data_IF_734837883313
#
_entry.id   IF_734837883313
#
_cell.length_a   1.000
_cell.length_b   1.000
_cell.length_c   1.000
_cell.angle_alpha   90.00
_cell.angle_beta   90.00
_cell.angle_gamma   90.00
#
_symmetry.space_group_name_H-M   'P 1'
#
loop_
_entity.id
_entity.type
_entity.pdbx_description
1 polymer ?
#
# COMPACT_ATOMS: atom_id res chain seq x y z
N UNK A 1 -0.72 15.48 16.07
CA UNK A 1 -2.10 14.98 15.58
C UNK A 1 -1.41 13.52 15.34
N UNK A 2 -1.75 12.55 16.02
CA UNK A 2 -0.90 11.00 15.69
C UNK A 2 -1.57 10.27 15.25
N UNK A 3 -1.94 10.12 14.00
CA UNK A 3 -2.71 9.59 13.00
C UNK A 3 -1.87 7.92 13.38
N UNK A 4 -2.28 6.95 13.95
CA UNK A 4 -1.91 5.83 14.40
C UNK A 4 -2.06 4.66 12.73
N UNK A 5 -0.58 4.79 12.61
CA UNK A 5 -0.27 3.23 12.43
C UNK A 5 -0.92 2.14 12.81
N UNK A 6 -2.45 1.86 12.21
CA UNK A 6 -2.71 0.65 12.65
C UNK A 6 -3.17 0.11 11.23
N UNK A 7 -2.69 -0.85 10.50
CA UNK A 7 -2.67 -2.19 10.67
C UNK A 7 -1.58 -3.43 10.01
N UNK A 8 -0.37 -2.24 10.07
CA UNK A 8 0.54 -3.05 9.79
C UNK A 8 1.73 -3.56 10.91
N UNK A 9 2.32 -4.33 11.20
CA UNK A 9 3.21 -4.41 12.46
C UNK A 9 4.32 -3.48 12.30
N UNK A 10 4.57 -2.90 10.94
CA UNK A 10 6.05 -2.49 10.41
C UNK A 10 5.61 -0.96 10.23
N UNK A 11 6.31 -0.34 10.61
CA UNK A 11 6.44 1.39 10.50
C UNK A 11 6.19 1.48 8.93
N UNK A 12 5.91 2.45 8.63
CA UNK A 12 5.41 2.72 6.69
C UNK A 12 6.31 3.42 6.63
N UNK A 13 7.52 3.27 6.00
CA UNK A 13 8.67 4.09 5.55
C UNK A 13 8.40 4.69 4.03
N UNK A 14 7.91 4.24 3.23
CA UNK A 14 7.80 4.59 1.58
C UNK A 14 5.67 4.45 1.77
N UNK A 15 5.11 5.96 2.27
CA UNK A 15 3.57 5.56 2.02
C UNK A 15 3.79 5.30 0.53
N UNK A 16 2.72 4.67 0.29
CA UNK A 16 2.10 4.71 -1.40
C UNK A 16 0.48 3.95 -1.37
N UNK A 17 -0.25 4.74 -2.38
CA UNK A 17 -1.77 4.11 -2.27
C UNK A 17 -1.86 3.68 -4.06
N UNK A 18 -3.13 3.33 -4.70
CA UNK A 18 -3.23 2.95 -5.98
C UNK A 18 -3.87 4.71 -6.58
N UNK A 19 -4.00 4.68 -7.42
CA UNK A 19 -4.88 6.07 -8.05
C UNK A 19 -6.49 5.22 -8.01
N UNK A 20 -6.51 4.13 -8.04
CA UNK A 20 -8.29 3.45 -8.14
C UNK A 20 -8.72 3.27 -6.37
N UNK A 21 -7.89 3.37 -5.58
CA UNK A 21 -8.34 2.89 -4.17
C UNK A 21 -8.86 4.41 -3.74
N UNK A 22 -10.05 4.03 -3.41
CA UNK A 22 -11.19 5.42 -2.67
C UNK A 22 -10.65 5.38 -0.83
N UNK A 23 -10.01 4.31 -0.74
CA UNK A 23 -9.75 4.95 0.75
C UNK A 23 -8.31 5.92 0.73
N UNK A 24 -8.00 6.83 2.22
CA UNK A 24 -6.91 7.64 2.56
C UNK A 24 -5.91 6.73 2.91
N UNK A 25 -5.78 5.51 3.52
CA UNK A 25 -4.89 4.65 4.20
C UNK A 25 -3.76 4.52 3.29
N UNK A 26 -2.51 4.91 3.50
CA UNK A 26 -1.35 4.42 2.49
C UNK A 26 -0.66 3.14 3.17
N UNK A 27 -0.19 2.55 2.29
CA UNK A 27 0.68 1.36 3.07
C UNK A 27 2.17 1.13 2.25
N UNK A 28 2.87 0.54 3.19
CA UNK A 28 4.30 0.24 2.57
C UNK A 28 4.81 0.05 1.30
N UNK A 29 5.55 0.93 0.87
CA UNK A 29 5.45 0.24 -0.85
C UNK A 29 6.43 -0.59 -0.98
N UNK A 30 7.54 -0.83 -0.31
CA UNK A 30 8.46 -1.41 -0.02
C UNK A 30 7.72 -2.90 0.37
N UNK A 31 7.32 -2.99 1.40
CA UNK A 31 6.36 -4.46 1.85
C UNK A 31 5.29 -4.87 0.60
N UNK A 32 4.77 -3.97 0.37
CA UNK A 32 3.56 -4.32 -1.22
C UNK A 32 4.82 -4.99 -2.44
N UNK A 33 5.45 -4.46 -3.01
CA UNK A 33 6.63 -4.92 -3.67
C UNK A 33 7.02 -6.77 -3.16
N UNK A 34 8.02 -6.56 -2.03
CA UNK A 34 8.25 -7.77 -1.31
C UNK A 34 6.92 -8.77 -1.36
N UNK A 35 5.77 -8.41 -1.67
CA UNK A 35 4.65 -9.52 -1.39
C UNK A 35 4.13 -10.02 -2.46
N UNK A 36 4.44 -8.90 -3.52
CA UNK A 36 3.72 -9.17 -4.72
C UNK A 36 5.18 -10.00 -5.45
N UNK A 37 6.40 -9.82 -5.72
CA UNK A 37 7.77 -10.44 -5.61
C UNK A 37 7.70 -12.17 -5.28
N UNK A 38 7.42 -12.07 -4.31
CA UNK A 38 6.75 -13.53 -3.61
C UNK A 38 5.79 -14.15 -4.25
N UNK A 39 4.62 -13.52 -4.69
CA UNK A 39 3.31 -13.90 -5.07
C UNK A 39 2.09 -12.37 -5.89
N UNK A 40 2.72 -13.11 -7.09
CA UNK A 40 2.45 -11.40 -7.71
C UNK A 40 0.72 -11.26 -7.91
N UNK A 41 -0.28 -10.98 -6.82
CA UNK A 41 -1.21 -10.81 -6.18
C UNK A 41 -2.08 -9.29 -7.12
N UNK A 42 -1.26 -8.09 -6.91
CA UNK A 42 -1.10 -7.14 -7.40
C UNK A 42 -2.68 -6.34 -6.52
N UNK A 43 -2.71 -6.56 -5.44
CA UNK A 43 -3.95 -6.26 -4.57
C UNK A 43 -3.58 -5.40 -3.84
N UNK A 44 -4.45 -4.47 -3.44
CA UNK A 44 -4.11 -3.23 -2.15
C UNK A 44 -4.13 -3.72 -0.98
N UNK A 45 -3.36 -3.88 -0.19
CA UNK A 45 -3.24 -4.51 0.95
C UNK A 45 -4.41 -3.87 2.60
N UNK A 46 -4.93 -2.68 1.80
CA UNK A 46 -6.10 -2.30 2.39
C UNK A 46 -7.27 -2.27 2.27
N UNK A 47 -8.12 -2.21 0.67
CA UNK A 47 -8.90 -2.34 0.56
C UNK A 47 -9.53 -3.97 -0.68
N UNK A 48 -8.40 -4.39 -0.70
CA UNK A 48 -8.12 -5.84 -1.66
C UNK A 48 -8.90 -5.67 -3.21
N UNK A 49 -8.43 -4.41 -3.23
CA UNK A 49 -8.95 -4.20 -4.79
C UNK A 49 -7.82 -4.22 -6.14
N UNK A 50 -8.06 -4.11 -6.99
CA UNK A 50 -6.86 -4.18 -7.77
C UNK A 50 -6.20 -2.82 -8.05
N UNK A 51 -4.85 -3.02 -7.78
CA UNK A 51 -3.68 -1.94 -7.49
C UNK A 51 -2.34 -2.58 -8.02
N UNK A 52 -2.49 -2.59 -9.60
CA UNK A 52 -1.33 -2.89 -10.44
C UNK A 52 -0.33 -1.58 -10.48
N UNK A 53 1.03 -2.31 -10.60
CA UNK A 53 2.24 -1.23 -10.45
C UNK A 53 2.15 0.08 -10.80
N UNK A 54 1.69 -0.40 -12.06
CA UNK A 54 1.58 1.03 -12.85
C UNK A 54 0.58 2.06 -12.04
N UNK A 55 -0.46 1.98 -11.64
CA UNK A 55 -1.21 2.88 -10.46
C UNK A 55 -0.83 3.00 -9.66
N UNK A 56 0.46 2.78 -8.89
CA UNK A 56 0.71 2.72 -7.54
C UNK A 56 1.04 4.29 -7.47
N UNK A 57 0.55 5.01 -6.81
CA UNK A 57 1.52 6.60 -6.25
C UNK A 57 2.01 6.60 -5.15
N UNK A 58 3.07 7.53 -4.66
CA UNK A 58 3.82 7.85 -3.98
C UNK A 58 2.75 9.30 -3.07
N UNK A 59 2.97 9.05 -1.83
CA UNK A 59 2.13 10.07 -0.90
C UNK A 59 3.34 10.81 -0.42
N UNK A 60 3.01 11.96 -0.20
CA UNK A 60 4.63 12.79 0.37
C UNK A 60 3.43 12.82 1.71
#
# INVERSE_FOLDING_TARGET
>A
MEVMLMLSRTRITLPARCKHCHHLQCFDLYNYLQMNEKRPTWRCPVCSGPAAFKNIIIDE
#
